data_IF_530089962251
#
_entry.id   IF_530089962251
#
_cell.length_a   1.000
_cell.length_b   1.000
_cell.length_c   1.000
_cell.angle_alpha   90.00
_cell.angle_beta   90.00
_cell.angle_gamma   90.00
#
_symmetry.space_group_name_H-M   'P 1'
#
loop_
_entity.id
_entity.type
_entity.pdbx_description
1 polymer ?
#
# COMPACT_ATOMS: atom_id res chain seq x y z
N UNK A 1 -11.19 -6.89 5.58
CA UNK A 1 -9.72 -6.88 6.20
C UNK A 1 -9.40 -8.57 6.03
N UNK A 2 -8.15 -8.62 5.51
CA UNK A 2 -7.43 -10.29 5.54
C UNK A 2 -6.98 -10.73 6.36
N UNK A 3 -7.09 -11.92 7.40
CA UNK A 3 -5.87 -12.82 7.85
C UNK A 3 -5.57 -14.04 7.69
N UNK A 4 -4.42 -13.71 7.63
CA UNK A 4 -3.78 -15.07 6.98
C UNK A 4 -3.38 -16.02 7.94
N UNK A 5 -3.50 -17.61 8.13
CA UNK A 5 -3.25 -18.18 8.99
C UNK A 5 -2.20 -19.19 8.04
N UNK A 6 -1.45 -20.05 8.79
CA UNK A 6 -0.81 -21.33 8.73
C UNK A 6 -1.04 -22.71 9.57
N UNK A 7 -1.59 -22.47 10.59
CA UNK A 7 -2.11 -23.78 11.24
C UNK A 7 -3.07 -23.83 12.13
N UNK A 8 -3.40 -22.07 12.45
CA UNK A 8 -4.21 -21.80 13.79
C UNK A 8 -5.42 -21.61 13.44
N UNK A 9 -6.39 -22.34 12.76
CA UNK A 9 -6.99 -21.83 12.01
C UNK A 9 -8.51 -21.13 13.11
N UNK A 10 -8.70 -21.70 14.59
CA UNK A 10 -9.53 -21.06 15.22
C UNK A 10 -9.25 -20.21 15.66
N UNK A 11 -8.19 -19.65 16.16
CA UNK A 11 -7.30 -18.70 16.85
C UNK A 11 -7.67 -17.09 15.32
N UNK A 12 -7.25 -17.46 13.87
CA UNK A 12 -7.90 -17.04 13.02
C UNK A 12 -9.23 -16.46 12.83
N UNK A 13 -10.19 -17.45 12.75
CA UNK A 13 -11.57 -17.30 13.03
C UNK A 13 -11.86 -16.27 14.82
N UNK A 14 -11.34 -16.33 15.64
CA UNK A 14 -11.60 -15.97 17.07
C UNK A 14 -11.19 -14.31 16.47
N UNK A 15 -10.68 -14.02 16.04
CA UNK A 15 -9.91 -12.78 15.31
C UNK A 15 -11.19 -12.11 14.31
N UNK A 16 -11.55 -13.23 13.30
CA UNK A 16 -12.95 -12.20 12.21
C UNK A 16 -13.64 -12.13 13.03
N UNK A 17 -14.45 -12.85 13.81
CA UNK A 17 -15.94 -12.75 14.58
C UNK A 17 -14.89 -11.56 15.43
N UNK A 18 -14.38 -11.26 15.94
CA UNK A 18 -14.04 -10.14 17.48
C UNK A 18 -13.66 -8.79 16.10
N UNK A 19 -13.51 -8.79 14.67
CA UNK A 19 -13.47 -7.86 14.07
C UNK A 19 -15.03 -7.63 13.53
N UNK A 20 -16.02 -8.82 13.39
CA UNK A 20 -17.29 -8.58 12.78
C UNK A 20 -18.26 -7.74 13.52
N UNK A 21 -17.66 -8.27 15.49
CA UNK A 21 -18.88 -8.06 16.39
C UNK A 21 -18.17 -6.39 16.63
N UNK A 22 -17.47 -5.77 16.08
CA UNK A 22 -16.89 -3.91 15.90
C UNK A 22 -17.38 -3.69 14.90
N UNK A 23 -18.20 -4.21 13.91
CA UNK A 23 -18.85 -3.33 12.81
C UNK A 23 -17.81 -3.05 11.55
N UNK A 24 -16.64 -4.68 11.53
CA UNK A 24 -15.92 -4.71 11.01
C UNK A 24 -16.00 -5.42 9.57
N UNK A 25 -15.54 -5.99 8.38
CA UNK A 25 -15.57 -6.66 7.87
C UNK A 25 -13.60 -7.84 7.78
N UNK A 26 -13.81 -8.57 7.74
CA UNK A 26 -12.82 -9.51 8.33
C UNK A 26 -13.03 -11.32 7.04
N UNK A 27 -12.07 -11.90 6.91
CA UNK A 27 -12.08 -13.38 6.49
C UNK A 27 -10.70 -13.64 6.49
N UNK A 28 -10.53 -14.84 7.00
CA UNK A 28 -9.52 -15.79 7.45
C UNK A 28 -9.21 -15.85 5.92
N UNK A 29 -7.74 -16.87 5.70
CA UNK A 29 -7.09 -17.44 4.29
C UNK A 29 -6.31 -18.12 4.83
N UNK A 30 -6.01 -19.43 4.33
CA UNK A 30 -5.25 -20.30 5.02
C UNK A 30 -4.02 -20.30 3.74
N UNK A 31 -2.91 -20.07 3.91
CA UNK A 31 -1.69 -19.85 3.53
C UNK A 31 -0.16 -20.03 4.40
N UNK A 32 0.63 -20.95 3.75
CA UNK A 32 1.92 -21.16 4.13
C UNK A 32 2.90 -19.73 3.21
N UNK A 33 3.33 -19.00 3.74
CA UNK A 33 4.01 -17.79 3.28
C UNK A 33 5.40 -18.37 2.64
N UNK A 34 5.68 -19.17 2.92
CA UNK A 34 7.22 -19.86 2.61
C UNK A 34 6.71 -21.09 1.16
N UNK A 35 5.48 -20.90 0.83
CA UNK A 35 5.00 -22.11 0.42
C UNK A 35 4.62 -20.89 -1.36
N UNK A 36 5.07 -20.67 -2.08
CA UNK A 36 4.73 -19.77 -3.23
C UNK A 36 3.64 -20.15 -4.45
N UNK A 37 3.24 -21.53 -4.17
CA UNK A 37 2.32 -22.25 -5.42
C UNK A 37 1.03 -21.92 -3.81
N UNK A 38 0.95 -21.68 -2.96
CA UNK A 38 -0.23 -20.88 -1.57
C UNK A 38 -0.17 -19.93 -1.79
N UNK A 39 0.69 -19.12 -1.67
CA UNK A 39 0.57 -17.37 -1.81
C UNK A 39 0.24 -16.94 -3.18
N UNK A 40 0.55 -17.74 -4.17
CA UNK A 40 -0.32 -17.11 -5.19
C UNK A 40 -1.40 -17.30 -5.15
N UNK A 41 -2.06 -19.01 -4.51
CA UNK A 41 -3.13 -19.15 -4.37
C UNK A 41 -3.90 -18.04 -3.47
N UNK A 42 -3.36 -17.69 -2.82
CA UNK A 42 -4.30 -16.88 -1.80
C UNK A 42 -5.00 -15.25 -2.41
N UNK A 43 -3.41 -14.92 -2.97
CA UNK A 43 -3.34 -13.42 -3.68
C UNK A 43 -4.77 -13.76 -4.78
N UNK A 44 -5.07 -14.78 -5.61
CA UNK A 44 -6.07 -15.18 -6.80
C UNK A 44 -7.28 -15.35 -5.75
N UNK A 45 -7.00 -15.68 -4.65
CA UNK A 45 -8.87 -15.13 -3.73
C UNK A 45 -8.73 -14.06 -3.15
N UNK A 46 -7.74 -13.23 -2.86
CA UNK A 46 -8.03 -12.00 -2.48
C UNK A 46 -8.05 -11.05 -3.72
N UNK A 47 -8.01 -11.30 -5.14
CA UNK A 47 -8.56 -10.52 -6.46
C UNK A 47 -9.54 -10.94 -6.80
N UNK A 48 -10.47 -11.77 -6.38
CA UNK A 48 -11.62 -12.24 -6.21
C UNK A 48 -12.86 -11.47 -4.86
N UNK A 49 -12.02 -10.78 -4.61
CA UNK A 49 -12.67 -9.79 -3.32
C UNK A 49 -12.66 -8.35 -3.85
N UNK A 50 -13.61 -7.55 -3.98
CA UNK A 50 -13.42 -6.37 -4.51
C UNK A 50 -13.21 -5.41 -3.45
N UNK A 51 -11.52 -4.87 -3.51
CA UNK A 51 -11.16 -3.60 -3.04
C UNK A 51 -9.81 -3.44 -2.14
N UNK A 52 -9.52 -5.05 -1.81
CA UNK A 52 -8.64 -5.03 -0.75
C UNK A 52 -7.14 -4.58 -1.52
N UNK A 53 -6.51 -5.49 -2.82
CA UNK A 53 -5.52 -4.92 -3.28
C UNK A 53 -5.37 -3.80 -4.69
N UNK A 54 -6.97 -3.72 -4.88
CA UNK A 54 -6.92 -2.66 -6.28
C UNK A 54 -6.79 -1.16 -5.45
N UNK A 55 -7.24 -0.66 -4.44
CA UNK A 55 -6.49 0.42 -3.76
C UNK A 55 -4.95 0.79 -3.74
N UNK A 56 -3.77 -0.44 -3.17
CA UNK A 56 -2.71 -0.46 -3.48
C UNK A 56 -2.39 -0.25 -4.55
N UNK A 57 -2.37 -1.35 -5.60
CA UNK A 57 -2.33 -1.16 -6.71
C UNK A 57 -2.54 0.29 -7.92
N UNK A 58 -3.30 0.58 -7.26
CA UNK A 58 -3.88 2.20 -7.29
C UNK A 58 -2.98 3.42 -6.90
N UNK A 59 -3.16 3.38 -5.65
CA UNK A 59 -2.36 4.44 -4.89
C UNK A 59 -1.50 4.23 -5.01
N UNK A 60 -0.32 3.37 -4.94
CA UNK A 60 1.16 2.89 -4.59
C UNK A 60 1.34 2.51 -5.80
N UNK A 61 1.43 1.56 -6.49
CA UNK A 61 1.94 0.95 -7.68
C UNK A 61 1.62 2.26 -9.11
N UNK A 62 0.49 2.38 -9.28
CA UNK A 62 0.16 3.33 -10.16
C UNK A 62 1.10 5.00 -9.77
N UNK A 63 1.25 5.71 -8.69
CA UNK A 63 1.96 6.71 -7.78
C UNK A 63 3.16 6.52 -8.34
N UNK A 64 4.33 5.15 -8.18
CA UNK A 64 5.54 4.75 -8.08
C UNK A 64 6.19 4.96 -9.44
N UNK A 65 4.85 4.28 -10.38
CA UNK A 65 5.84 4.13 -11.91
C UNK A 65 5.66 5.68 -12.17
N UNK A 66 4.37 6.66 -11.97
CA UNK A 66 4.47 8.26 -12.41
C UNK A 66 5.73 8.52 -12.08
N UNK A 67 6.35 8.65 -10.44
CA UNK A 67 7.10 9.20 -9.78
C UNK A 67 8.56 9.05 -10.68
N UNK A 68 8.67 7.84 -10.82
CA UNK A 68 10.22 6.78 -11.87
C UNK A 68 9.91 7.40 -13.35
N UNK A 69 8.96 7.82 -14.14
CA UNK A 69 8.71 8.48 -15.23
C UNK A 69 9.14 10.05 -15.44
N UNK A 70 8.29 10.60 -13.64
CA UNK A 70 8.66 11.85 -13.96
C UNK A 70 10.06 12.12 -13.70
N UNK A 71 10.83 11.46 -12.58
CA UNK A 71 12.13 11.19 -12.48
C UNK A 71 12.99 11.40 -13.40
N UNK A 72 13.32 10.11 -14.77
CA UNK A 72 13.69 10.67 -15.56
C UNK A 72 13.36 11.57 -16.74
N UNK A 73 12.29 12.56 -16.86
CA UNK A 73 12.18 14.01 -17.60
C UNK A 73 12.79 14.66 -17.01
N UNK A 74 12.30 14.86 -15.21
CA UNK A 74 12.93 16.12 -14.61
C UNK A 74 14.44 16.28 -14.44
N UNK A 75 15.03 14.92 -13.46
CA UNK A 75 16.17 14.86 -13.82
C UNK A 75 16.93 15.73 -14.49
N UNK A 76 18.45 16.39 -13.78
CA UNK A 76 19.06 17.21 -14.03
C UNK A 76 20.37 16.27 -14.70
N UNK A 77 20.74 14.85 -14.03
CA UNK A 77 21.39 14.21 -14.28
C UNK A 77 21.08 13.06 -15.60
N UNK A 78 19.51 13.61 -16.50
CA UNK A 78 19.55 13.07 -17.48
C UNK A 78 18.87 14.00 -18.77
N UNK A 79 19.23 15.41 -18.24
CA UNK A 79 19.20 16.28 -18.99
C UNK A 79 17.92 16.73 -19.12
N UNK A 80 17.31 16.86 -17.92
CA UNK A 80 15.98 17.55 -17.37
C UNK A 80 16.60 19.02 -16.70
N UNK A 81 15.71 20.36 -16.42
CA UNK A 81 15.88 21.05 -15.86
C UNK A 81 16.34 21.23 -14.41
N UNK A 82 14.98 20.60 -14.00
CA UNK A 82 14.73 20.24 -12.48
C UNK A 82 13.44 20.12 -12.28
N UNK A 83 12.72 20.06 -11.18
CA UNK A 83 11.40 19.56 -10.98
C UNK A 83 10.71 19.70 -9.64
N UNK A 84 9.18 19.29 -9.22
CA UNK A 84 8.38 19.14 -7.77
C UNK A 84 7.48 18.12 -8.36
N UNK A 85 7.57 17.12 -7.56
CA UNK A 85 7.17 15.80 -7.35
C UNK A 85 6.18 16.18 -6.15
N UNK A 86 4.90 16.12 -6.13
CA UNK A 86 3.88 16.28 -5.30
C UNK A 86 2.85 14.84 -4.94
N UNK A 87 3.07 14.07 -4.10
CA UNK A 87 2.33 13.28 -3.77
C UNK A 87 0.80 13.40 -3.30
N UNK A 88 -0.39 13.08 -3.40
CA UNK A 88 -1.42 13.45 -2.19
C UNK A 88 -1.43 12.17 -1.51
N UNK A 89 -1.07 12.33 -0.13
CA UNK A 89 -1.56 11.85 1.06
C UNK A 89 -2.47 11.40 2.01
N UNK A 90 -2.86 11.14 3.03
CA UNK A 90 -4.51 11.76 3.85
C UNK A 90 -3.94 11.65 5.44
N UNK A 91 -4.95 12.04 6.26
CA UNK A 91 -4.65 11.99 7.43
C UNK A 91 -4.50 10.47 8.03
N UNK A 92 -4.94 9.44 7.15
CA UNK A 92 -6.13 7.94 7.51
C UNK A 92 -4.24 7.57 7.46
N UNK A 93 -3.35 8.27 6.81
CA UNK A 93 -2.19 6.97 6.86
C UNK A 93 -1.37 7.27 8.89
N UNK A 94 -2.03 8.25 9.22
CA UNK A 94 -1.51 8.13 10.42
C UNK A 94 -2.06 7.31 11.97
N UNK A 95 -3.95 7.80 11.52
CA UNK A 95 -4.66 6.93 12.32
C UNK A 95 -4.92 5.79 11.98
N UNK A 96 -4.53 4.85 10.92
CA UNK A 96 -4.85 3.68 10.72
C UNK A 96 -6.09 3.28 9.96
N UNK A 97 -7.29 4.07 10.31
CA UNK A 97 -8.58 3.96 10.05
C UNK A 97 -9.36 2.69 10.21
N UNK A 98 -9.22 2.18 11.65
CA UNK A 98 -10.00 0.64 12.38
C UNK A 98 -11.44 0.76 11.89
N UNK A 99 -11.32 -0.48 11.08
CA UNK A 99 -12.92 -1.27 11.26
C UNK A 99 -13.75 0.10 9.82
N UNK A 100 -12.86 1.18 9.31
CA UNK A 100 -13.37 1.59 7.77
C UNK A 100 -12.59 1.48 7.08
N UNK A 101 -11.41 1.88 6.84
CA UNK A 101 -10.81 1.94 5.28
C UNK A 101 -9.28 0.96 5.36
N UNK A 102 -8.62 0.48 6.50
CA UNK A 102 -7.38 -0.19 6.87
C UNK A 102 -6.34 -0.47 5.33
N UNK A 103 -7.00 -0.83 4.36
CA UNK A 103 -6.48 -0.47 2.75
C UNK A 103 -5.86 0.20 2.41
N UNK A 104 -6.83 1.48 2.27
CA UNK A 104 -6.55 2.95 2.27
C UNK A 104 -5.94 3.15 3.20
N UNK A 105 -5.39 3.30 4.08
CA UNK A 105 -4.80 4.09 5.31
C UNK A 105 -3.36 3.24 5.03
N UNK A 106 -3.47 2.22 4.76
CA UNK A 106 -2.23 1.35 4.37
C UNK A 106 -1.15 2.02 3.34
N UNK A 107 -1.90 2.02 1.99
CA UNK A 107 -1.82 2.62 1.04
C UNK A 107 -1.49 4.17 0.96
N UNK A 108 -2.08 4.92 2.11
CA UNK A 108 -1.11 6.35 2.29
C UNK A 108 -0.36 6.12 3.24
N UNK A 109 -0.27 5.24 4.06
CA UNK A 109 0.80 5.37 4.63
C UNK A 109 2.24 4.63 4.25
N UNK A 110 1.88 3.69 2.64
CA UNK A 110 3.16 3.69 2.10
C UNK A 110 3.17 4.72 1.12
N UNK A 111 2.40 5.74 0.43
CA UNK A 111 2.83 6.70 -0.28
C UNK A 111 3.85 7.60 0.54
N UNK A 112 3.00 8.34 1.71
CA UNK A 112 4.24 8.94 2.89
C UNK A 112 5.58 7.94 2.73
N UNK A 113 6.03 6.91 3.18
CA UNK A 113 7.23 5.97 3.57
C UNK A 113 7.94 6.40 1.73
N UNK A 114 7.31 6.44 -0.04
CA UNK A 114 7.62 6.60 -1.11
C UNK A 114 7.91 8.06 -0.99
N UNK A 115 7.30 8.69 -0.75
CA UNK A 115 7.58 10.47 -0.76
C UNK A 115 8.73 10.55 -0.24
N UNK A 116 8.98 10.08 1.24
CA UNK A 116 10.24 10.37 1.99
C UNK A 116 11.47 10.12 1.60
N UNK A 117 11.78 8.60 1.17
CA UNK A 117 12.53 7.60 0.39
C UNK A 117 12.82 8.44 -1.32
N UNK A 118 11.83 8.99 -2.20
CA UNK A 118 12.20 9.45 -3.00
C UNK A 118 13.00 11.02 -3.04
N UNK A 119 11.78 12.09 -1.82
CA UNK A 119 12.79 13.09 -1.75
C UNK A 119 13.91 13.43 -1.58
N UNK A 120 14.78 12.13 -0.82
CA UNK A 120 16.23 12.03 -0.73
C UNK A 120 17.15 11.65 -1.51
N UNK A 121 16.60 10.28 -2.48
CA UNK A 121 17.51 9.57 -3.81
C UNK A 121 17.25 10.66 -4.78
N UNK A 122 16.12 11.31 -5.20
CA UNK A 122 15.98 12.54 -6.28
C UNK A 122 16.80 14.22 -5.86
N UNK A 123 17.40 14.56 -4.66
CA UNK A 123 17.42 15.68 -4.05
C UNK A 123 18.57 16.23 -4.60
N UNK A 124 20.06 15.71 -5.06
CA UNK A 124 20.81 15.96 -5.63
C UNK A 124 20.58 15.96 -7.32
N UNK A 125 19.33 15.45 -7.64
CA UNK A 125 18.72 15.98 -9.65
C UNK A 125 18.36 16.73 -9.57
N UNK A 126 18.01 17.63 -8.75
CA UNK A 126 17.66 19.17 -8.94
C UNK A 126 15.73 19.02 -8.96
N UNK A 127 15.14 17.61 -7.80
CA UNK A 127 13.77 17.60 -7.90
C UNK A 127 13.40 17.48 -6.22
N UNK A 128 12.51 17.79 -6.15
CA UNK A 128 11.70 17.74 -4.84
C UNK A 128 10.59 17.00 -4.70
N UNK A 129 10.39 16.25 -3.66
CA UNK A 129 9.17 15.15 -3.12
C UNK A 129 8.43 15.90 -2.17
N UNK A 130 7.56 16.18 -2.40
CA UNK A 130 6.58 15.89 -0.95
C UNK A 130 5.32 15.52 -1.07
N UNK A 131 4.84 15.00 0.27
CA UNK A 131 3.68 14.53 0.28
C UNK A 131 2.53 15.28 1.00
N UNK A 132 1.03 16.00 0.94
CA UNK A 132 0.22 16.70 0.98
C UNK A 132 -0.82 15.93 1.42
N UNK A 133 -1.58 15.72 2.97
CA UNK A 133 -2.00 14.86 3.32
C UNK A 133 -3.27 15.84 4.46
#
# INVERSE_FOLDING_TARGET
>A
MVINFRQREAEALQVVADIEAQGGSAFALQADIADEAQVVRMFRQLDQQPGALRVLATNVTGTFICCREAVKRMSTAHGGRDGAIVNVSSAASRTGSPNEYVDYAASKGAMDTLTRGLSLEVAAQGIRSTACG
#
